data_IF_361604743731
#
_entry.id   IF_361604743731
#
_cell.length_a   1.000
_cell.length_b   1.000
_cell.length_c   1.000
_cell.angle_alpha   90.00
_cell.angle_beta   90.00
_cell.angle_gamma   90.00
#
_symmetry.space_group_name_H-M   'P 1'
#
loop_
_entity.id
_entity.type
_entity.pdbx_description
1 polymer ?
#
# COMPACT_ATOMS: atom_id res chain seq x y z
N UNK A 1 -2.33 10.15 18.28
CA UNK A 1 -3.68 11.27 18.44
C UNK A 1 -4.39 10.44 17.84
N UNK A 2 -4.07 10.74 16.29
CA UNK A 2 -5.66 9.92 15.67
C UNK A 2 -6.10 8.36 15.80
N UNK A 3 -5.05 7.73 16.19
CA UNK A 3 -5.50 6.42 16.42
C UNK A 3 -6.84 5.75 17.58
N UNK A 4 -6.54 6.68 18.66
CA UNK A 4 -7.24 6.32 19.73
C UNK A 4 -8.79 7.01 19.84
N UNK A 5 -9.12 7.84 18.63
CA UNK A 5 -10.31 8.63 18.54
C UNK A 5 -11.42 7.39 17.75
N UNK A 6 -10.85 6.22 17.20
CA UNK A 6 -11.11 5.86 15.89
C UNK A 6 -11.60 4.22 16.03
N UNK A 7 -11.10 3.65 17.72
CA UNK A 7 -10.92 2.57 18.40
C UNK A 7 -12.06 2.80 19.23
N UNK A 8 -13.00 3.91 19.46
CA UNK A 8 -13.89 4.15 20.52
C UNK A 8 -15.64 4.26 19.64
N UNK A 9 -15.57 4.60 17.81
CA UNK A 9 -16.34 4.89 17.55
C UNK A 9 -16.93 2.95 16.81
N UNK A 10 -15.80 2.21 17.21
CA UNK A 10 -16.06 0.79 16.31
C UNK A 10 -16.70 0.34 17.64
N UNK A 11 -16.19 0.67 18.82
CA UNK A 11 -17.24 -0.76 19.82
C UNK A 11 -18.13 -0.16 20.57
N UNK A 12 -18.92 1.43 19.93
CA UNK A 12 -19.76 2.00 19.95
C UNK A 12 -20.90 1.24 18.92
N UNK A 13 -20.72 0.49 17.55
CA UNK A 13 -21.41 0.18 16.46
C UNK A 13 -21.90 -1.18 17.25
N UNK A 14 -21.44 -1.80 17.79
CA UNK A 14 -21.67 -3.38 18.38
C UNK A 14 -22.89 -3.02 19.21
N UNK A 15 -23.40 -1.90 20.07
CA UNK A 15 -24.62 -1.84 20.81
C UNK A 15 -25.61 -1.49 20.28
N UNK A 16 -25.86 -0.51 19.06
CA UNK A 16 -26.48 0.46 18.87
C UNK A 16 -27.68 0.04 17.64
N UNK A 17 -27.57 -1.51 17.16
CA UNK A 17 -28.19 -2.38 15.84
C UNK A 17 -29.34 -1.11 14.82
N UNK A 18 -29.74 -0.79 15.87
CA UNK A 18 -30.81 -0.30 14.98
C UNK A 18 -31.61 1.45 14.92
N UNK A 19 -30.37 1.93 15.05
CA UNK A 19 -30.43 3.63 15.37
C UNK A 19 -29.57 4.56 13.76
N UNK A 20 -29.09 3.09 12.65
CA UNK A 20 -28.48 4.49 12.04
C UNK A 20 -28.99 3.58 10.30
N UNK A 21 -28.60 4.86 9.53
CA UNK A 21 -29.18 4.39 8.20
C UNK A 21 -28.17 3.17 7.20
N UNK A 22 -28.54 2.23 6.92
CA UNK A 22 -27.71 1.18 6.37
C UNK A 22 -26.92 1.84 5.01
N UNK A 23 -27.27 2.53 4.53
CA UNK A 23 -27.00 3.17 3.16
C UNK A 23 -25.71 4.27 3.41
N UNK A 24 -25.93 4.83 4.03
CA UNK A 24 -24.81 6.11 4.75
C UNK A 24 -24.57 6.38 5.87
N UNK A 25 -24.51 5.69 6.88
CA UNK A 25 -24.50 5.65 7.95
C UNK A 25 -25.37 6.57 9.00
N UNK A 26 -26.09 7.47 8.55
CA UNK A 26 -26.54 8.54 9.08
C UNK A 26 -27.05 8.27 10.24
N UNK A 27 -27.51 9.05 11.43
CA UNK A 27 -28.17 8.80 12.71
C UNK A 27 -29.84 8.87 12.82
N UNK A 28 -29.77 10.28 11.62
CA UNK A 28 -31.55 10.30 11.86
C UNK A 28 -32.11 9.80 10.95
N UNK A 29 -32.85 8.65 11.39
CA UNK A 29 -33.58 7.93 10.56
C UNK A 29 -35.41 8.27 11.09
N UNK A 30 -36.10 8.55 10.63
CA UNK A 30 -37.85 8.37 10.47
C UNK A 30 -38.72 7.13 10.25
N UNK A 31 -39.43 7.03 10.93
CA UNK A 31 -40.37 6.00 11.12
C UNK A 31 -41.52 6.20 9.56
N UNK A 32 -41.30 5.66 8.66
CA UNK A 32 -42.06 5.74 7.43
C UNK A 32 -43.08 4.58 6.99
N UNK A 33 -44.17 4.35 7.94
CA UNK A 33 -44.90 3.68 7.41
C UNK A 33 -44.71 2.01 8.02
N UNK A 34 -45.38 1.48 7.18
CA UNK A 34 -45.55 -0.78 7.52
C UNK A 34 -45.30 -0.56 6.06
N UNK A 35 -45.00 -1.87 5.77
CA UNK A 35 -44.88 -2.65 4.36
C UNK A 35 -44.90 -4.14 4.57
N UNK A 36 -45.82 -4.96 4.29
CA UNK A 36 -45.43 -6.63 5.13
C UNK A 36 -45.81 -6.42 6.28
N UNK A 37 -46.08 -6.20 6.65
CA UNK A 37 -45.97 -5.88 8.80
C UNK A 37 -44.68 -5.63 8.79
N UNK A 38 -44.02 -5.08 8.53
CA UNK A 38 -42.78 -4.43 8.68
C UNK A 38 -42.19 -2.84 8.58
N UNK A 39 -42.26 -2.33 10.07
CA UNK A 39 -41.67 -0.93 9.92
C UNK A 39 -40.77 -0.27 8.68
N UNK A 40 -41.19 0.32 8.18
CA UNK A 40 -40.12 1.14 7.33
C UNK A 40 -39.53 2.05 7.88
N UNK A 41 -38.45 2.56 7.99
CA UNK A 41 -37.84 4.05 7.85
C UNK A 41 -37.25 4.68 6.54
N UNK A 42 -37.05 5.79 7.31
CA UNK A 42 -36.59 6.91 6.01
C UNK A 42 -35.47 8.01 6.27
N UNK A 43 -33.93 7.33 5.68
CA UNK A 43 -33.28 8.56 6.08
C UNK A 43 -33.26 9.64 6.09
N UNK A 44 -33.42 11.01 6.72
CA UNK A 44 -32.96 12.21 6.66
C UNK A 44 -31.66 12.50 5.22
N UNK A 45 -30.92 12.18 5.68
CA UNK A 45 -29.96 12.32 4.66
C UNK A 45 -29.49 11.91 3.61
N UNK A 46 -29.60 10.76 3.53
CA UNK A 46 -29.77 9.95 2.28
C UNK A 46 -31.07 9.60 1.41
N UNK A 47 -32.26 10.25 1.75
CA UNK A 47 -33.66 9.87 1.38
C UNK A 47 -34.18 8.28 1.27
N UNK A 48 -33.19 7.61 1.92
CA UNK A 48 -32.98 6.39 1.61
C UNK A 48 -34.27 5.71 2.21
N UNK A 49 -35.08 5.16 1.76
CA UNK A 49 -36.25 4.18 2.34
C UNK A 49 -35.81 2.29 2.58
N UNK A 50 -35.62 2.11 4.01
CA UNK A 50 -35.55 0.43 4.34
C UNK A 50 -36.14 -0.03 5.64
N UNK A 51 -35.67 -0.89 5.62
CA UNK A 51 -36.04 -1.92 7.10
C UNK A 51 -35.05 -2.56 7.37
N UNK A 52 -35.37 -2.53 8.87
CA UNK A 52 -33.87 -3.19 9.76
C UNK A 52 -34.59 -4.84 9.42
N UNK A 53 -34.92 -5.25 8.30
CA UNK A 53 -34.47 -6.51 7.82
C UNK A 53 -33.25 -7.67 7.85
N UNK A 54 -32.80 -8.36 8.50
CA UNK A 54 -31.53 -9.16 8.49
C UNK A 54 -30.85 -8.91 7.07
N UNK A 55 -31.50 -8.99 5.58
CA UNK A 55 -30.97 -8.95 4.54
C UNK A 55 -30.20 -7.66 4.26
N UNK A 56 -30.97 -6.41 4.38
CA UNK A 56 -30.20 -5.06 4.55
C UNK A 56 -29.11 -4.94 5.48
N UNK A 57 -29.18 -5.01 6.69
CA UNK A 57 -28.01 -5.01 7.62
C UNK A 57 -27.26 -6.08 7.81
N UNK A 58 -27.16 -7.25 7.06
CA UNK A 58 -25.79 -8.23 6.59
C UNK A 58 -25.24 -7.63 5.52
N UNK A 59 -26.41 -7.02 4.52
CA UNK A 59 -24.93 -6.50 3.26
C UNK A 59 -24.06 -5.42 3.38
N UNK A 60 -24.94 -4.46 4.69
CA UNK A 60 -23.58 -3.63 5.10
C UNK A 60 -22.71 -4.01 5.42
N UNK A 61 -22.67 -4.99 6.76
CA UNK A 61 -22.04 -5.86 7.71
C UNK A 61 -21.10 -6.58 6.74
N UNK A 62 -21.49 -7.17 5.24
CA UNK A 62 -20.65 -7.62 4.78
C UNK A 62 -19.25 -7.29 4.07
N UNK A 63 -19.75 -5.31 3.05
CA UNK A 63 -18.72 -5.30 3.17
C UNK A 63 -17.75 -4.45 4.19
N UNK A 64 -18.38 -4.10 5.08
CA UNK A 64 -16.99 -3.78 6.25
C UNK A 64 -16.53 -4.73 6.68
N UNK A 65 -16.54 -6.93 6.56
CA UNK A 65 -15.55 -7.59 6.56
C UNK A 65 -14.71 -7.39 5.81
N UNK A 66 -15.33 -7.07 4.30
CA UNK A 66 -14.26 -6.90 2.79
C UNK A 66 -13.48 -5.79 3.02
N UNK A 67 -13.60 -4.23 3.29
CA UNK A 67 -13.05 -3.91 3.80
C UNK A 67 -11.88 -3.52 4.60
N UNK A 68 -12.31 -4.90 6.08
CA UNK A 68 -11.39 -5.19 6.83
C UNK A 68 -10.13 -5.97 6.70
N UNK A 69 -10.34 -6.96 5.51
CA UNK A 69 -9.69 -7.64 4.78
C UNK A 69 -8.61 -6.89 3.83
N UNK A 70 -9.25 -6.23 3.05
CA UNK A 70 -8.48 -5.26 1.97
C UNK A 70 -7.58 -4.09 2.77
N UNK A 71 -7.83 -3.98 3.55
CA UNK A 71 -7.36 -2.43 4.20
C UNK A 71 -7.14 -2.52 5.47
N UNK A 72 -6.57 -3.27 6.05
CA UNK A 72 -6.74 -3.71 7.78
C UNK A 72 -5.64 -4.65 7.61
N UNK A 73 -5.74 -5.45 6.64
CA UNK A 73 -4.67 -6.82 6.33
C UNK A 73 -5.18 -7.96 7.60
N UNK A 74 -5.87 -7.69 7.77
CA UNK A 74 -6.70 -8.83 8.32
C UNK A 74 -6.57 -10.22 7.69
N UNK A 75 -6.28 -11.88 8.60
CA UNK A 75 -6.54 -12.59 7.56
C UNK A 75 -7.81 -13.24 7.76
N UNK A 76 -8.47 -13.84 6.81
CA UNK A 76 -9.83 -14.72 6.73
C UNK A 76 -10.14 -15.35 7.50
N UNK A 77 -9.05 -16.15 8.25
CA UNK A 77 -9.04 -16.89 9.84
C UNK A 77 -9.22 -15.92 10.73
N UNK A 78 -8.98 -14.53 11.21
CA UNK A 78 -9.12 -13.82 12.42
C UNK A 78 -10.71 -13.16 11.82
N UNK A 79 -11.14 -12.50 10.53
CA UNK A 79 -12.32 -12.12 10.03
C UNK A 79 -13.14 -13.14 10.47
N UNK A 80 -13.19 -14.55 10.56
CA UNK A 80 -13.97 -15.62 10.70
C UNK A 80 -14.71 -15.70 12.09
N UNK A 81 -13.30 -15.60 12.98
CA UNK A 81 -13.60 -15.56 14.15
C UNK A 81 -14.10 -14.63 14.60
N UNK A 82 -13.90 -13.22 13.93
CA UNK A 82 -14.84 -12.30 15.03
C UNK A 82 -16.46 -11.98 14.06
N UNK A 83 -16.31 -12.41 13.00
CA UNK A 83 -17.67 -12.01 12.11
C UNK A 83 -18.82 -12.97 12.05
N UNK A 84 -18.25 -14.42 12.39
CA UNK A 84 -19.09 -15.84 12.94
C UNK A 84 -19.31 -16.41 11.82
N UNK A 85 -18.84 -15.90 10.60
CA UNK A 85 -18.84 -16.44 9.25
C UNK A 85 -17.84 -17.53 8.80
N UNK A 86 -18.21 -18.33 8.39
CA UNK A 86 -16.94 -19.54 7.78
C UNK A 86 -16.12 -18.90 6.60
N UNK A 87 -15.12 -19.28 6.64
CA UNK A 87 -13.83 -18.85 6.10
C UNK A 87 -14.32 -19.10 4.31
N UNK A 88 -15.15 -20.40 4.10
CA UNK A 88 -15.46 -20.22 2.82
C UNK A 88 -17.01 -19.35 1.98
N UNK A 89 -17.34 -18.69 3.34
CA UNK A 89 -18.78 -17.65 2.90
C UNK A 89 -18.06 -16.85 3.37
N UNK A 90 -17.05 -16.30 3.64
CA UNK A 90 -16.33 -14.96 3.32
C UNK A 90 -15.87 -15.20 1.88
N UNK A 91 -15.18 -15.84 1.67
CA UNK A 91 -14.72 -15.97 0.24
C UNK A 91 -15.99 -15.46 -0.89
N UNK A 92 -16.62 -16.47 -0.95
CA UNK A 92 -18.13 -16.21 -1.61
C UNK A 92 -18.26 -14.82 -1.54
N UNK A 93 -18.79 -14.04 -0.35
CA UNK A 93 -18.80 -12.61 -0.21
C UNK A 93 -18.12 -11.59 -0.33
N UNK A 94 -17.05 -11.89 -0.80
CA UNK A 94 -15.86 -11.68 -1.43
C UNK A 94 -15.68 -11.01 -2.92
N UNK A 95 -15.89 -12.21 -3.11
CA UNK A 95 -15.95 -12.54 -4.65
C UNK A 95 -16.93 -11.41 -5.51
N UNK A 96 -17.95 -11.41 -4.73
CA UNK A 96 -19.25 -10.26 -5.18
C UNK A 96 -18.65 -9.06 -5.43
N UNK A 97 -18.03 -8.53 -4.51
CA UNK A 97 -16.81 -7.56 -4.27
C UNK A 97 -15.85 -7.33 -6.04
N UNK A 98 -14.88 -8.10 -5.74
CA UNK A 98 -13.55 -8.56 -6.26
C UNK A 98 -14.47 -8.41 -7.86
N UNK A 99 -15.80 -9.13 -8.27
CA UNK A 99 -15.94 -9.36 -9.71
C UNK A 99 -16.32 -7.72 -10.06
N UNK A 100 -16.80 -6.69 -9.55
CA UNK A 100 -16.72 -5.29 -9.72
C UNK A 100 -15.39 -4.26 -9.86
N UNK A 101 -15.47 -4.28 -11.70
CA UNK A 101 -13.99 -3.79 -11.84
C UNK A 101 -14.25 -2.17 -11.53
N UNK A 102 -13.12 -1.57 -10.00
CA UNK A 102 -13.36 -0.26 -10.07
C UNK A 102 -13.21 0.59 -11.22
N UNK A 103 -14.33 1.42 -11.09
CA UNK A 103 -14.45 2.71 -11.91
C UNK A 103 -13.55 3.81 -11.51
N UNK A 104 -12.68 4.39 -11.79
CA UNK A 104 -11.95 4.99 -11.24
C UNK A 104 -12.17 6.91 -12.52
N UNK A 105 -12.69 7.52 -11.93
CA UNK A 105 -12.22 9.09 -12.57
C UNK A 105 -10.69 9.72 -12.71
N UNK A 106 -9.99 9.23 -13.61
CA UNK A 106 -8.74 9.79 -13.97
C UNK A 106 -8.92 11.33 -13.68
N UNK A 107 -8.49 11.53 -12.10
CA UNK A 107 -8.40 13.54 -12.44
C UNK A 107 -7.02 13.70 -13.00
N UNK A 108 -7.37 14.22 -14.21
CA UNK A 108 -5.98 14.71 -15.20
C UNK A 108 -5.31 15.75 -14.34
N UNK A 109 -4.10 15.51 -14.45
CA UNK A 109 -3.01 16.38 -13.62
C UNK A 109 -1.92 16.99 -14.88
N UNK A 110 -1.26 17.99 -15.20
CA UNK A 110 -0.45 17.96 -16.52
C UNK A 110 1.14 17.49 -15.99
N UNK A 111 0.94 17.57 -14.89
CA UNK A 111 2.60 17.31 -14.14
C UNK A 111 2.19 16.32 -13.18
N UNK A 112 3.16 14.83 -12.84
CA UNK A 112 3.07 14.06 -12.08
C UNK A 112 4.52 13.56 -11.60
N UNK A 113 4.63 13.27 -10.29
CA UNK A 113 5.57 12.69 -9.76
C UNK A 113 4.77 11.16 -9.33
N UNK A 114 5.66 10.38 -10.77
CA UNK A 114 4.74 9.20 -10.74
C UNK A 114 5.37 7.69 -9.69
N UNK A 115 5.13 7.34 -8.51
CA UNK A 115 5.49 6.11 -8.03
C UNK A 115 5.13 5.13 -9.44
N UNK A 116 6.47 3.92 -9.00
CA UNK A 116 5.91 2.91 -10.09
C UNK A 116 6.64 1.87 -9.00
N UNK A 117 5.32 0.72 -8.42
CA UNK A 117 5.70 -0.60 -7.58
C UNK A 117 4.95 -1.77 -8.21
N UNK A 118 5.85 -2.92 -8.32
CA UNK A 118 5.28 -4.22 -8.35
C UNK A 118 4.78 -4.78 -7.15
N UNK A 119 3.61 -5.84 -6.86
CA UNK A 119 3.42 -6.67 -5.97
C UNK A 119 2.95 -7.83 -6.76
N UNK A 120 3.73 -8.83 -6.45
CA UNK A 120 3.86 -10.01 -6.65
C UNK A 120 2.56 -11.28 -5.91
N UNK A 121 2.21 -11.61 -6.13
CA UNK A 121 0.89 -13.08 -5.89
C UNK A 121 1.33 -14.09 -6.61
N UNK A 122 0.83 -14.79 -5.59
CA UNK A 122 0.98 -16.42 -6.20
C UNK A 122 0.70 -16.71 -7.44
N UNK A 123 0.91 -17.69 -8.26
CA UNK A 123 0.89 -18.23 -9.38
C UNK A 123 1.54 -17.47 -10.44
N UNK A 124 2.68 -16.34 -10.24
CA UNK A 124 3.22 -16.00 -11.19
C UNK A 124 2.55 -14.86 -11.87
N UNK A 125 1.60 -13.89 -11.16
CA UNK A 125 0.75 -12.69 -11.49
C UNK A 125 1.79 -11.43 -10.82
N UNK A 126 1.71 -10.57 -11.62
CA UNK A 126 2.48 -9.39 -10.85
C UNK A 126 1.28 -8.17 -11.20
N UNK A 127 1.13 -7.31 -10.15
CA UNK A 127 0.13 -6.23 -9.94
C UNK A 127 1.35 -5.19 -10.66
N UNK A 128 1.75 -4.68 -11.66
CA UNK A 128 2.35 -3.23 -11.58
C UNK A 128 1.74 -2.11 -11.75
N UNK A 129 1.47 -1.32 -10.59
CA UNK A 129 0.74 0.03 -10.12
C UNK A 129 1.98 1.20 -10.48
N UNK A 130 0.81 2.50 -11.48
CA UNK A 130 1.40 4.13 -11.65
C UNK A 130 0.24 5.03 -10.76
N UNK A 131 1.39 5.24 -9.99
CA UNK A 131 0.45 6.01 -8.42
C UNK A 131 0.98 7.56 -8.71
N UNK A 132 0.15 8.87 -8.63
CA UNK A 132 0.68 10.21 -8.64
C UNK A 132 0.44 10.22 -6.96
N UNK A 133 1.78 10.36 -6.52
CA UNK A 133 2.13 10.65 -5.26
C UNK A 133 1.53 11.95 -4.53
N UNK A 134 1.30 13.16 -5.27
CA UNK A 134 1.60 14.36 -4.91
C UNK A 134 -0.41 14.65 -4.54
N UNK A 135 -1.45 13.68 -5.07
CA UNK A 135 -2.63 13.19 -5.15
C UNK A 135 -3.06 12.11 -4.88
N UNK A 136 -1.77 11.13 -4.42
CA UNK A 136 -2.17 9.80 -3.91
C UNK A 136 -2.95 8.96 -4.58
N UNK A 137 -3.61 9.04 -5.92
CA UNK A 137 -3.92 8.43 -6.79
C UNK A 137 -3.32 7.67 -7.89
N UNK A 138 -3.93 6.18 -7.46
CA UNK A 138 -3.67 5.65 -8.76
C UNK A 138 -4.19 6.27 -9.94
N UNK A 139 -2.78 6.20 -10.94
CA UNK A 139 -3.60 6.27 -12.32
C UNK A 139 -3.72 5.32 -13.44
N UNK A 140 -3.02 4.42 -13.31
CA UNK A 140 -2.53 3.46 -13.91
C UNK A 140 -2.46 1.81 -13.82
N UNK A 141 -2.66 0.60 -13.83
CA UNK A 141 -2.24 -0.63 -13.53
C UNK A 141 -2.41 -1.68 -14.71
N UNK A 142 -1.30 -2.27 -14.43
CA UNK A 142 -1.03 -3.61 -15.49
C UNK A 142 -1.06 -4.78 -14.54
N UNK A 143 -1.52 -5.76 -15.12
CA UNK A 143 -1.84 -7.62 -14.94
C UNK A 143 -1.13 -7.48 -15.30
N UNK A 144 0.19 -8.63 -14.68
CA UNK A 144 1.60 -9.53 -16.08
C UNK A 144 2.27 -10.54 -15.35
N UNK A 145 2.72 -11.12 -15.79
CA UNK A 145 3.56 -12.34 -15.18
C UNK A 145 5.13 -11.72 -14.75
N UNK A 146 5.44 -10.82 -15.02
CA UNK A 146 6.65 -10.50 -14.78
C UNK A 146 6.53 -8.33 -14.91
N UNK A 147 7.56 -7.82 -14.23
CA UNK A 147 7.90 -6.29 -14.19
C UNK A 147 8.74 -6.32 -16.06
N UNK A 148 8.15 -6.60 -17.16
CA UNK A 148 8.69 -6.26 -18.64
C UNK A 148 8.89 -5.20 -18.65
N UNK A 149 10.48 -4.86 -19.25
CA UNK A 149 10.69 -3.80 -19.40
C UNK A 149 10.11 -2.76 -20.47
N UNK A 150 9.37 -3.50 -22.03
CA UNK A 150 8.96 -2.95 -23.05
C UNK A 150 7.54 -2.90 -22.40
N UNK A 151 6.82 -3.72 -21.59
CA UNK A 151 5.40 -3.41 -21.12
C UNK A 151 5.47 -2.05 -19.98
N UNK A 152 6.19 -1.89 -19.51
CA UNK A 152 6.34 -0.67 -18.77
C UNK A 152 7.01 0.43 -19.43
N UNK A 153 7.74 0.44 -20.41
CA UNK A 153 7.80 1.33 -21.18
C UNK A 153 6.33 2.36 -21.83
N UNK A 154 5.97 0.54 -22.32
CA UNK A 154 4.60 1.34 -23.38
C UNK A 154 3.67 2.22 -22.52
N UNK A 155 3.42 1.35 -21.09
CA UNK A 155 2.51 1.96 -20.14
C UNK A 155 2.81 3.87 -19.63
N UNK A 156 4.15 3.90 -19.88
CA UNK A 156 4.84 5.57 -19.63
C UNK A 156 4.43 6.57 -20.62
N UNK A 157 4.50 5.58 -21.83
CA UNK A 157 4.26 6.07 -23.44
C UNK A 157 2.80 6.55 -23.42
N UNK A 158 2.23 5.53 -23.08
CA UNK A 158 0.60 5.82 -23.04
C UNK A 158 0.22 7.01 -21.83
N UNK A 159 1.06 6.84 -20.80
CA UNK A 159 0.27 7.80 -19.80
C UNK A 159 0.81 9.41 -20.35
N UNK A 160 1.80 9.38 -21.05
CA UNK A 160 2.14 10.74 -22.19
C UNK A 160 1.55 11.14 -22.99
N UNK A 161 0.92 10.03 -23.93
CA UNK A 161 0.25 9.84 -25.03
C UNK A 161 -1.42 10.55 -24.39
N UNK A 162 -1.45 10.49 -23.36
CA UNK A 162 -2.73 11.70 -22.69
C UNK A 162 -2.61 12.70 -22.45
N UNK A 163 -1.58 13.15 -22.07
CA UNK A 163 -0.94 14.45 -22.09
C UNK A 163 -0.79 14.64 -20.75
N UNK A 164 -0.16 13.90 -20.18
CA UNK A 164 0.30 13.47 -18.52
C UNK A 164 2.03 13.51 -18.61
N UNK A 165 2.41 15.14 -18.73
CA UNK A 165 4.31 15.07 -18.38
C UNK A 165 4.45 14.37 -16.71
N UNK A 166 5.43 13.68 -17.24
CA UNK A 166 5.97 13.23 -16.03
C UNK A 166 7.29 13.51 -15.42
N UNK A 167 7.24 14.35 -14.37
CA UNK A 167 8.55 15.31 -14.02
C UNK A 167 9.49 14.32 -12.88
N UNK A 168 8.80 13.31 -12.30
CA UNK A 168 9.85 12.26 -11.64
C UNK A 168 9.02 11.09 -11.46
N UNK A 169 10.18 10.17 -11.12
CA UNK A 169 9.72 8.29 -11.07
C UNK A 169 10.16 8.18 -9.96
N UNK A 170 9.54 7.52 -8.88
CA UNK A 170 10.19 6.68 -7.98
C UNK A 170 9.85 5.46 -7.76
N UNK A 171 11.03 4.08 -8.26
CA UNK A 171 10.61 3.10 -7.83
C UNK A 171 11.54 2.64 -7.16
N UNK A 172 11.24 0.91 -6.71
CA UNK A 172 12.29 -0.30 -5.73
C UNK A 172 13.85 0.05 -5.89
N UNK A 173 13.83 0.20 -7.64
CA UNK A 173 15.14 0.43 -8.21
C UNK A 173 15.13 -0.81 -9.22
N UNK A 174 14.42 -1.91 -9.83
CA UNK A 174 14.35 -2.35 -10.68
C UNK A 174 14.86 -2.30 -12.03
N UNK A 175 15.74 -3.50 -12.48
CA UNK A 175 16.21 -2.93 -13.22
C UNK A 175 15.31 -2.72 -14.93
N UNK A 176 14.47 -3.37 -14.77
CA UNK A 176 14.09 -3.37 -16.14
C UNK A 176 12.89 -2.01 -15.96
N UNK A 177 12.40 -1.39 -14.98
CA UNK A 177 11.66 -0.20 -14.07
C UNK A 177 13.52 0.64 -14.88
N UNK A 178 13.81 0.96 -14.42
CA UNK A 178 15.15 1.81 -14.58
C UNK A 178 15.38 2.03 -15.78
N UNK A 179 15.39 0.70 -16.78
CA UNK A 179 15.56 0.91 -18.34
C UNK A 179 14.45 1.74 -19.18
N UNK A 180 13.24 1.14 -18.86
CA UNK A 180 11.65 1.49 -19.46
C UNK A 180 12.19 3.25 -18.96
N UNK A 181 12.09 3.51 -18.05
CA UNK A 181 11.80 5.10 -17.67
C UNK A 181 13.47 6.20 -18.45
N UNK A 182 14.36 5.36 -18.04
CA UNK A 182 15.56 6.17 -19.31
C UNK A 182 14.93 6.24 -20.74
N UNK A 183 14.06 5.21 -21.06
CA UNK A 183 13.41 5.45 -22.59
C UNK A 183 12.45 6.18 -22.64
N UNK A 184 11.32 6.21 -22.06
CA UNK A 184 10.16 6.56 -22.28
C UNK A 184 10.30 8.17 -21.54
N UNK A 185 11.14 8.23 -20.36
CA UNK A 185 11.07 9.33 -19.48
C UNK A 185 12.59 9.77 -19.05
N UNK A 186 13.31 9.96 -20.63
CA UNK A 186 14.62 10.48 -19.83
C UNK A 186 14.87 12.30 -19.37
N UNK A 187 14.33 12.75 -19.27
CA UNK A 187 14.48 14.48 -19.21
C UNK A 187 13.87 14.08 -17.26
N UNK A 188 12.67 12.68 -16.96
CA UNK A 188 12.37 12.78 -15.23
C UNK A 188 13.25 12.86 -14.18
N UNK A 189 13.56 13.38 -13.21
CA UNK A 189 14.16 12.98 -12.27
C UNK A 189 13.98 11.48 -11.78
N UNK A 190 14.49 10.51 -11.98
CA UNK A 190 14.96 9.43 -11.20
C UNK A 190 15.36 8.91 -9.62
N UNK A 191 14.45 8.54 -8.46
CA UNK A 191 14.44 8.39 -7.22
C UNK A 191 13.95 7.06 -6.88
N UNK A 192 15.30 6.76 -6.31
CA UNK A 192 14.60 5.09 -5.60
C UNK A 192 14.22 4.83 -4.92
N UNK A 193 13.04 4.43 -4.16
CA UNK A 193 12.13 4.17 -3.06
C UNK A 193 12.88 4.35 -1.82
N UNK A 194 12.96 5.13 -0.92
CA UNK A 194 13.72 5.01 0.76
C UNK A 194 12.97 3.92 0.99
N UNK A 195 11.72 3.89 0.93
CA UNK A 195 11.32 2.94 2.02
C UNK A 195 11.68 1.13 1.88
N UNK A 196 11.93 0.97 0.22
CA UNK A 196 12.62 -0.32 -0.41
C UNK A 196 14.08 -0.51 0.30
N UNK A 197 14.64 0.72 0.14
CA UNK A 197 16.43 0.99 0.55
C UNK A 197 16.51 0.49 1.95
N UNK A 198 15.61 1.01 2.79
CA UNK A 198 15.23 0.59 4.05
C UNK A 198 15.05 -0.47 4.52
N UNK A 199 13.95 -1.38 3.62
CA UNK A 199 13.83 -2.18 3.90
C UNK A 199 14.91 -4.12 3.27
N UNK A 200 15.48 -3.39 2.55
CA UNK A 200 16.53 -4.40 1.83
C UNK A 200 17.76 -4.02 3.02
N UNK A 201 18.00 -3.08 3.63
CA UNK A 201 18.90 -2.54 4.47
C UNK A 201 18.99 -3.23 5.60
N UNK A 202 17.99 -3.37 6.11
CA UNK A 202 17.58 -3.64 7.83
C UNK A 202 17.66 -5.48 7.22
N UNK A 203 16.95 -5.78 6.12
CA UNK A 203 17.17 -7.39 6.13
C UNK A 203 18.45 -7.63 5.99
N UNK A 204 19.27 -7.35 5.66
CA UNK A 204 21.16 -7.62 5.37
C UNK A 204 21.64 -7.38 6.96
N UNK A 205 21.14 -6.30 7.87
CA UNK A 205 22.07 -5.70 9.16
C UNK A 205 21.00 -6.86 10.49
N UNK A 206 19.83 -7.34 9.66
CA UNK A 206 19.13 -7.97 10.72
C UNK A 206 18.20 -7.18 11.86
N UNK A 207 17.43 -7.78 12.59
CA UNK A 207 17.44 -7.16 13.45
C UNK A 207 18.24 -6.61 14.84
N UNK A 208 19.16 -7.59 15.26
CA UNK A 208 19.94 -7.64 16.43
C UNK A 208 21.38 -8.06 15.43
N UNK A 209 21.83 -6.73 15.09
CA UNK A 209 23.12 -7.07 14.80
C UNK A 209 24.19 -7.32 15.88
N UNK A 210 25.31 -8.72 15.38
CA UNK A 210 26.16 -8.60 16.46
C UNK A 210 27.17 -7.53 16.55
N UNK A 211 27.45 -7.03 16.00
CA UNK A 211 28.66 -6.74 15.41
C UNK A 211 28.37 -4.78 15.53
N UNK A 212 29.14 -3.96 16.36
CA UNK A 212 29.23 -2.39 16.64
C UNK A 212 28.76 -1.58 15.17
N UNK A 213 29.18 -1.95 14.17
CA UNK A 213 29.23 -1.62 13.09
C UNK A 213 27.97 -1.50 12.68
N UNK A 214 27.04 -3.32 12.63
CA UNK A 214 26.08 -3.24 12.42
C UNK A 214 25.04 -2.80 13.37
N UNK A 215 25.27 -2.25 14.38
CA UNK A 215 24.49 -1.64 15.36
C UNK A 215 24.42 -0.27 15.13
N UNK A 216 25.37 0.30 14.80
CA UNK A 216 25.56 1.57 14.33
C UNK A 216 24.55 1.99 12.45
N UNK A 217 25.00 1.11 11.79
CA UNK A 217 24.54 1.09 10.41
C UNK A 217 23.10 1.29 10.49
N UNK A 218 22.58 0.02 11.84
CA UNK A 218 20.99 0.13 11.64
C UNK A 218 20.29 1.55 12.07
N UNK A 219 21.27 2.47 13.00
CA UNK A 219 20.46 3.63 13.55
C UNK A 219 20.30 4.51 12.18
N UNK A 220 21.56 4.63 11.72
CA UNK A 220 21.65 5.10 10.23
C UNK A 220 19.96 4.71 9.63
N UNK A 221 20.24 3.52 9.46
CA UNK A 221 19.61 3.28 7.90
C UNK A 221 18.18 3.52 8.94
N UNK A 222 17.62 3.03 9.96
CA UNK A 222 16.24 3.76 10.31
C UNK A 222 15.84 4.88 9.87
N UNK A 223 16.97 6.11 10.01
CA UNK A 223 16.54 7.34 9.87
C UNK A 223 16.01 7.75 8.47
N UNK A 224 16.72 7.05 7.45
CA UNK A 224 16.74 7.30 6.20
C UNK A 224 15.04 7.68 5.47
N UNK A 225 14.35 7.29 6.18
CA UNK A 225 12.69 7.28 5.52
C UNK A 225 12.25 8.81 6.71
N UNK A 226 12.98 9.10 7.36
CA UNK A 226 12.83 10.72 8.11
C UNK A 226 13.46 11.82 7.40
N UNK A 227 14.08 11.48 6.48
CA UNK A 227 14.70 12.67 5.81
C UNK A 227 13.36 13.25 4.85
N UNK A 228 13.21 14.71 4.82
CA UNK A 228 12.60 15.73 4.48
C UNK A 228 13.10 16.63 4.02
N UNK A 229 14.24 16.90 4.03
CA UNK A 229 14.68 18.35 3.52
C UNK A 229 16.13 18.47 3.20
N UNK A 230 16.87 19.14 2.19
CA UNK A 230 17.86 19.02 1.92
C UNK A 230 18.97 19.06 3.67
N UNK A 231 18.76 19.81 4.20
CA UNK A 231 19.97 19.34 5.78
C UNK A 231 19.93 17.87 6.21
N UNK A 232 18.38 17.60 6.21
CA UNK A 232 18.68 16.27 6.87
C UNK A 232 19.29 15.09 6.04
N UNK A 233 18.87 15.13 4.27
CA UNK A 233 19.80 14.59 3.68
C UNK A 233 21.39 14.65 3.93
N UNK A 234 21.69 15.85 4.01
CA UNK A 234 23.23 16.29 3.99
C UNK A 234 23.41 15.85 5.89
N UNK A 235 23.39 15.82 6.53
CA UNK A 235 23.46 14.79 7.82
C UNK A 235 23.66 13.86 7.81
N UNK A 236 22.22 13.14 7.05
CA UNK A 236 22.29 11.11 7.03
C UNK A 236 23.24 11.21 6.43
N UNK A 237 23.78 11.78 4.59
CA UNK A 237 24.85 11.56 4.01
C UNK A 237 26.39 11.70 4.87
N UNK A 238 26.53 12.88 5.91
CA UNK A 238 28.01 12.55 6.52
C UNK A 238 27.70 11.83 7.61
N UNK A 239 26.99 11.68 8.75
CA UNK A 239 26.63 10.26 9.49
C UNK A 239 27.14 9.18 8.62
N UNK A 240 26.74 9.02 7.51
CA UNK A 240 26.99 7.32 6.88
C UNK A 240 28.01 7.50 6.17
N UNK A 241 28.82 8.60 5.70
CA UNK A 241 30.28 8.77 5.38
C UNK A 241 31.18 8.34 6.91
N UNK A 242 30.92 9.01 8.06
CA UNK A 242 31.55 8.81 9.14
C UNK A 242 31.59 7.13 9.82
N UNK A 243 30.26 6.81 9.37
CA UNK A 243 30.56 5.56 9.99
C UNK A 243 31.34 4.51 8.78
N UNK A 244 31.22 5.05 7.42
CA UNK A 244 31.93 3.86 6.77
C UNK A 244 33.53 4.00 6.97
N UNK A 245 33.91 5.22 7.42
CA UNK A 245 35.51 5.52 7.29
C UNK A 245 35.76 5.27 9.04
N UNK A 246 34.90 4.86 9.65
CA UNK A 246 35.37 4.36 11.34
C UNK A 246 35.51 2.92 10.90
N UNK A 247 34.55 2.25 10.15
CA UNK A 247 34.51 1.00 10.14
C UNK A 247 35.37 0.38 8.96
N UNK A 248 35.72 0.94 8.35
CA UNK A 248 37.04 0.74 7.09
C UNK A 248 37.32 -0.44 6.94
N UNK A 249 38.04 -0.44 8.08
CA UNK A 249 39.16 -1.94 8.10
C UNK A 249 38.16 -3.09 8.25
N UNK A 250 37.13 -3.12 8.94
CA UNK A 250 35.84 -4.04 8.67
C UNK A 250 35.37 -4.23 7.81
N UNK A 251 34.98 -3.70 6.78
CA UNK A 251 34.68 -3.76 6.09
C UNK A 251 35.25 -4.00 4.59
N UNK A 252 36.86 -3.76 4.64
CA UNK A 252 37.41 -4.60 4.11
C UNK A 252 37.94 -5.74 4.32
N UNK A 253 37.37 -6.25 5.26
CA UNK A 253 37.39 -7.92 5.45
C UNK A 253 36.97 -8.99 4.68
N UNK A 254 37.86 -9.62 4.19
CA UNK A 254 37.76 -10.67 3.15
C UNK A 254 37.82 -12.32 3.13
N UNK A 255 36.76 -12.66 3.05
CA UNK A 255 36.49 -14.01 3.12
C UNK A 255 37.28 -15.27 2.02
N UNK A 256 37.78 -16.22 2.01
CA UNK A 256 38.58 -16.98 0.79
C UNK A 256 37.46 -18.06 0.79
N UNK A 257 36.78 -18.13 -0.21
CA UNK A 257 35.59 -19.04 -1.01
C UNK A 257 36.85 -20.58 -1.11
N UNK A 258 36.92 -21.54 -0.51
CA UNK A 258 37.90 -22.46 -0.55
C UNK A 258 37.33 -23.01 -1.94
N UNK A 259 36.41 -23.61 -2.62
CA UNK A 259 35.77 -24.34 -3.37
C UNK A 259 36.14 -23.23 -4.28
N UNK A 260 36.11 -22.41 -4.74
CA UNK A 260 36.12 -21.28 -6.02
C UNK A 260 37.26 -20.24 -5.72
N UNK A 261 38.04 -20.47 -4.97
CA UNK A 261 39.11 -19.66 -4.87
C UNK A 261 39.16 -18.20 -4.63
N UNK A 262 37.96 -17.59 -4.66
CA UNK A 262 37.85 -16.40 -4.77
C UNK A 262 37.30 -15.62 -3.52
N UNK A 263 37.80 -14.36 -3.22
CA UNK A 263 38.06 -13.54 -2.34
C UNK A 263 36.32 -12.77 -2.25
N UNK A 264 35.64 -12.98 -1.54
CA UNK A 264 34.36 -12.27 -1.06
C UNK A 264 34.74 -11.37 0.00
N UNK A 265 33.58 -10.29 0.15
CA UNK A 265 33.63 -9.24 1.41
C UNK A 265 33.25 -10.02 2.39
N UNK A 266 33.58 -10.05 3.48
CA UNK A 266 32.76 -10.52 4.60
C UNK A 266 31.68 -10.02 5.33
N UNK A 267 31.80 -8.52 4.92
CA UNK A 267 30.54 -8.03 5.57
C UNK A 267 29.81 -6.94 4.16
#
# INVERSE_FOLDING_TARGET
TLMKSFSSKLFFMAKTRRERCPHCGFLEVIKWGRQCGHQRYKCKNCGSLFTFRRKDVSKANRFVWFEWWILRKQTIAQIAELSGYSERQLYRMFDEYLEKYPTWEIQRREKVNLLIDGTWFPNKMCLVVYRDETIKTTLFYRLTDDEWEEQIREDLENLQSVGIVIESVTSDGGRNIIKAVKKACPNAIRQRCLAHIQRECLTWITKHPQSKAGQELREIVCKICSIKTVNDRLQWTSDFHAWAEAHKEYLNEKTLKIESHREWYTH
#
